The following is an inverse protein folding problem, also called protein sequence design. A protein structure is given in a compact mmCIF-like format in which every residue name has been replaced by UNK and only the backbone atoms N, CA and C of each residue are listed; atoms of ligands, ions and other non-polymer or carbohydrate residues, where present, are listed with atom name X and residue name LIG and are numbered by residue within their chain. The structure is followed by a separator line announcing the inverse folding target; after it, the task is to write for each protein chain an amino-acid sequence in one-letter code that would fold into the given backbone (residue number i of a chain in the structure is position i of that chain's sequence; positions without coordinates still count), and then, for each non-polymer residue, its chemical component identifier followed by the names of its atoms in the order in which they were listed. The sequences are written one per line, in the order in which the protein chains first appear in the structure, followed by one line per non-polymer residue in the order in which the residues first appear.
data_IF_186332817836
#
_entry.id   IF_186332817836
#
_cell.length_a   1.000
_cell.length_b   1.000
_cell.length_c   1.000
_cell.angle_alpha   90.00
_cell.angle_beta   90.00
_cell.angle_gamma   90.00
#
_symmetry.space_group_name_H-M   'P 1'
#
loop_
_entity.id
_entity.type
_entity.pdbx_description
1 polymer ?
#
# COMPACT_ATOMS: atom_id res chain seq x y z
N UNK A 1 -14.14 -1.88 10.19
CA UNK A 1 -13.44 -3.38 11.37
C UNK A 1 -11.69 -2.52 12.05
N UNK A 2 -11.82 -3.01 13.08
CA UNK A 2 -10.50 -2.30 13.80
C UNK A 2 -10.08 -3.38 14.14
N UNK A 3 -8.69 -3.71 13.81
CA UNK A 3 -7.87 -4.99 14.25
C UNK A 3 -6.46 -4.30 14.91
N UNK A 4 -5.82 -5.14 16.13
CA UNK A 4 -4.80 -4.83 16.84
C UNK A 4 -3.67 -5.58 15.71
N UNK A 5 -2.43 -5.09 15.33
CA UNK A 5 -1.58 -6.00 15.03
C UNK A 5 -0.43 -6.93 15.89
N UNK A 6 -0.33 -8.04 15.91
CA UNK A 6 0.38 -8.69 16.41
C UNK A 6 1.57 -8.53 16.48
N UNK A 7 2.54 -8.80 17.59
CA UNK A 7 3.82 -8.85 17.84
C UNK A 7 4.44 -10.02 17.34
N UNK A 8 5.68 -10.21 17.63
CA UNK A 8 6.71 -11.55 18.24
C UNK A 8 5.62 -12.72 18.82
N UNK A 9 5.52 -11.73 20.14
CA UNK A 9 5.00 -12.68 21.48
C UNK A 9 4.16 -13.38 21.26
N UNK A 10 3.03 -12.56 20.12
CA UNK A 10 1.87 -13.49 19.62
C UNK A 10 2.05 -14.31 18.87
N UNK A 11 2.83 -14.44 18.14
CA UNK A 11 3.91 -15.84 16.87
C UNK A 11 3.99 -16.79 17.52
N UNK A 12 5.02 -15.94 18.69
CA UNK A 12 5.73 -17.18 19.74
C UNK A 12 4.69 -18.15 20.51
N UNK A 13 3.84 -17.43 20.63
CA UNK A 13 2.86 -18.51 21.91
C UNK A 13 2.09 -19.21 20.98
N UNK A 14 1.84 -18.99 19.49
CA UNK A 14 0.86 -19.68 18.74
C UNK A 14 2.37 -20.94 18.29
N UNK A 15 3.23 -20.27 18.11
CA UNK A 15 4.43 -21.70 17.71
C UNK A 15 4.71 -22.61 18.88
N UNK A 16 4.59 -22.11 20.02
CA UNK A 16 4.72 -23.25 21.28
C UNK A 16 3.57 -24.21 21.43
N UNK A 17 2.79 -23.85 20.85
CA UNK A 17 1.43 -24.82 20.71
C UNK A 17 1.56 -26.08 19.89
N UNK A 18 3.03 -25.71 18.86
CA UNK A 18 3.42 -27.12 18.12
C UNK A 18 2.03 -27.28 17.31
N UNK A 19 1.59 -26.49 17.09
CA UNK A 19 0.50 -26.93 15.64
C UNK A 19 1.17 -26.74 14.45
N UNK A 20 0.85 -27.45 13.80
CA UNK A 20 1.45 -28.13 12.19
C UNK A 20 0.83 -27.18 11.16
N UNK A 21 -0.06 -25.90 11.30
CA UNK A 21 -0.26 -24.80 10.83
C UNK A 21 -0.74 -23.62 11.50
N UNK A 22 -0.52 -22.39 11.68
CA UNK A 22 -0.91 -21.45 12.04
C UNK A 22 -1.46 -20.64 11.15
N UNK A 23 -2.69 -20.14 11.28
CA UNK A 23 -3.01 -18.94 10.65
C UNK A 23 -3.32 -17.68 11.86
N UNK A 24 -2.48 -16.62 11.24
CA UNK A 24 -2.62 -15.56 12.41
C UNK A 24 -3.60 -14.43 11.66
N UNK A 25 -4.09 -13.88 12.39
CA UNK A 25 -4.42 -12.50 12.01
C UNK A 25 -3.73 -11.32 11.48
N UNK A 26 -4.16 -10.03 11.67
CA UNK A 26 -3.51 -8.99 11.23
C UNK A 26 -2.05 -9.11 12.26
N UNK A 27 -0.82 -9.29 11.49
CA UNK A 27 0.53 -9.38 12.57
C UNK A 27 0.97 -7.79 11.85
N UNK A 28 2.37 -7.41 12.56
CA UNK A 28 3.31 -6.65 11.80
C UNK A 28 4.22 -7.86 10.54
N UNK A 29 4.51 -7.33 9.60
CA UNK A 29 4.97 -8.48 8.67
C UNK A 29 6.15 -9.02 9.46
N UNK A 30 6.95 -7.81 9.82
CA UNK A 30 7.94 -8.66 10.59
C UNK A 30 8.50 -9.29 11.76
N UNK A 31 7.04 -9.56 12.56
CA UNK A 31 6.88 -10.36 13.26
C UNK A 31 6.79 -11.27 13.42
N UNK A 32 6.12 -11.85 12.02
CA UNK A 32 6.19 -13.27 11.31
C UNK A 32 7.72 -13.99 11.52
N UNK A 33 8.49 -13.00 11.00
CA UNK A 33 10.11 -13.60 10.73
C UNK A 33 10.53 -13.68 11.86
N UNK A 34 10.30 -12.66 12.74
CA UNK A 34 11.29 -11.97 14.11
C UNK A 34 11.31 -13.17 15.40
N UNK A 35 9.24 -13.95 15.32
CA UNK A 35 9.08 -14.38 16.40
C UNK A 35 10.04 -15.85 16.99
N UNK A 36 10.48 -16.69 15.84
CA UNK A 36 11.04 -17.97 15.66
C UNK A 36 12.27 -18.10 16.07
N UNK A 37 13.58 -17.13 15.59
CA UNK A 37 15.25 -16.37 16.05
C UNK A 37 14.75 -15.84 17.24
N UNK A 38 14.13 -15.19 18.11
CA UNK A 38 13.94 -14.65 19.53
C UNK A 38 14.01 -15.65 20.37
N UNK A 39 12.78 -16.65 19.80
CA UNK A 39 12.18 -17.67 20.90
C UNK A 39 13.64 -19.14 20.78
N UNK A 40 14.31 -18.50 20.07
CA UNK A 40 15.37 -19.69 19.74
C UNK A 40 16.80 -19.27 20.32
N UNK A 41 16.63 -17.62 21.25
CA UNK A 41 17.30 -17.36 21.98
C UNK A 41 18.68 -16.20 20.99
N UNK A 42 18.33 -16.08 20.21
CA UNK A 42 19.29 -15.35 19.31
C UNK A 42 18.85 -13.90 19.53
N UNK A 43 19.65 -13.09 19.08
CA UNK A 43 20.09 -11.16 19.68
C UNK A 43 18.63 -10.82 18.56
N UNK A 44 17.87 -10.67 19.90
CA UNK A 44 16.22 -9.63 19.53
C UNK A 44 17.23 -8.66 18.20
N UNK A 45 17.91 -7.49 18.37
CA UNK A 45 18.15 -6.46 17.23
C UNK A 45 18.82 -7.08 15.81
N UNK A 46 19.15 -8.35 16.03
CA UNK A 46 19.52 -9.26 14.50
C UNK A 46 18.34 -9.68 14.65
N UNK A 47 17.22 -10.04 15.19
CA UNK A 47 15.86 -10.96 14.74
C UNK A 47 14.97 -9.85 13.78
N UNK A 48 14.83 -8.90 14.63
CA UNK A 48 13.74 -7.77 13.84
C UNK A 48 14.66 -7.06 12.39
N UNK A 49 16.03 -6.65 12.80
CA UNK A 49 16.19 -6.26 11.64
C UNK A 49 16.43 -7.57 10.30
N UNK A 50 16.75 -8.31 10.81
CA UNK A 50 16.83 -9.80 9.92
C UNK A 50 15.02 -9.78 9.23
N UNK A 51 14.21 -9.90 9.87
CA UNK A 51 12.64 -9.92 9.84
C UNK A 51 12.88 -8.50 8.89
N UNK A 52 12.54 -7.41 9.01
CA UNK A 52 12.57 -6.37 8.50
C UNK A 52 13.28 -6.54 6.64
N UNK A 53 14.59 -7.05 6.65
CA UNK A 53 15.08 -7.32 5.31
C UNK A 53 14.43 -8.50 4.93
N UNK A 54 13.71 -9.54 5.50
CA UNK A 54 13.09 -10.42 4.73
C UNK A 54 11.81 -10.02 4.63
N UNK A 55 10.97 -9.42 5.39
CA UNK A 55 9.59 -8.74 4.53
C UNK A 55 10.20 -8.16 3.21
N UNK A 56 8.81 -8.77 2.19
CA UNK A 56 9.29 -8.71 0.71
C UNK A 56 10.82 -8.77 0.60
N UNK A 57 11.41 -9.44 1.03
CA UNK A 57 12.72 -9.61 1.19
C UNK A 57 13.61 -9.97 -0.47
N UNK A 58 13.00 -10.20 -1.11
CA UNK A 58 13.22 -10.41 -2.71
C UNK A 58 13.79 -8.97 -3.21
N UNK A 59 13.12 -7.94 -2.86
CA UNK A 59 13.43 -6.94 -3.16
C UNK A 59 15.07 -6.11 -2.63
N UNK A 60 15.61 -6.98 -1.50
CA UNK A 60 16.85 -6.74 -1.23
C UNK A 60 18.35 -7.54 -1.86
N UNK A 61 17.96 -8.09 -3.20
CA UNK A 61 18.37 -8.81 -4.27
C UNK A 61 18.15 -7.77 -5.71
N UNK A 62 19.08 -8.64 -6.68
CA UNK A 62 18.92 -8.40 -8.11
C UNK A 62 17.68 -9.45 -8.22
N UNK A 63 17.28 -8.96 -9.66
CA UNK A 63 16.29 -10.23 -9.50
C UNK A 63 15.18 -10.57 -8.54
N UNK A 64 14.59 -9.36 -8.31
CA UNK A 64 13.19 -10.02 -7.50
C UNK A 64 11.93 -10.51 -7.37
N UNK A 65 12.04 -10.63 -8.76
CA UNK A 65 10.97 -11.34 -9.23
C UNK A 65 10.55 -12.97 -9.40
N UNK A 66 12.24 -13.44 -8.77
CA UNK A 66 12.27 -15.14 -9.15
C UNK A 66 12.78 -15.86 -7.83
N UNK A 67 12.61 -15.46 -6.40
CA UNK A 67 12.73 -16.09 -5.17
C UNK A 67 12.51 -15.47 -4.17
N UNK A 68 12.87 -15.86 -3.48
CA UNK A 68 13.02 -15.70 -2.06
C UNK A 68 14.26 -15.32 -1.80
N UNK A 69 14.20 -14.74 -0.04
CA UNK A 69 15.67 -14.65 0.49
C UNK A 69 15.81 -15.92 1.76
N UNK A 70 16.63 -16.69 1.88
CA UNK A 70 16.76 -17.49 3.39
C UNK A 70 17.62 -16.33 4.49
N UNK A 71 17.12 -16.41 5.18
CA UNK A 71 17.55 -15.67 6.79
C UNK A 71 18.36 -16.52 7.49
N UNK A 72 19.69 -16.86 7.30
CA UNK A 72 20.22 -17.51 8.74
C UNK A 72 21.09 -16.22 9.89
N UNK A 73 20.25 -16.86 11.07
CA UNK A 73 20.81 -16.49 12.16
C UNK A 73 21.52 -16.87 13.11
N UNK A 74 21.95 -16.15 14.09
CA UNK A 74 22.95 -16.35 15.01
C UNK A 74 23.55 -15.39 16.00
N UNK A 75 24.29 -15.42 17.27
CA UNK A 75 24.45 -14.59 18.21
C UNK A 75 24.65 -13.17 17.79
N UNK A 76 25.53 -13.16 16.77
CA UNK A 76 26.17 -11.58 16.55
C UNK A 76 25.32 -10.96 15.30
N UNK A 77 24.09 -11.54 14.68
CA UNK A 77 23.50 -10.84 13.32
C UNK A 77 22.81 -11.90 12.52
N UNK A 78 22.55 -11.64 11.14
CA UNK A 78 22.62 -12.19 10.29
C UNK A 78 23.13 -12.24 9.03
N UNK A 79 22.96 -13.52 8.41
CA UNK A 79 23.00 -13.70 6.80
C UNK A 79 22.29 -13.45 5.65
N UNK A 80 21.67 -12.73 4.66
CA UNK A 80 21.13 -12.55 3.66
C UNK A 80 21.51 -13.74 2.46
N UNK A 81 20.72 -14.34 2.33
CA UNK A 81 21.05 -15.86 1.05
C UNK A 81 19.92 -15.41 0.43
N UNK A 82 19.83 -14.83 -1.48
CA UNK A 82 18.99 -15.15 -2.41
C UNK A 82 18.89 -16.41 -2.44
N UNK A 83 18.04 -16.93 -2.87
CA UNK A 83 17.59 -18.67 -3.53
C UNK A 83 17.68 -18.53 -4.45
N UNK A 84 17.31 -17.78 -5.77
CA UNK A 84 17.07 -17.56 -6.72
C UNK A 84 18.29 -17.61 -8.13
N UNK A 85 18.45 -18.53 -9.30
CA UNK A 85 18.82 -18.50 -9.65
C UNK A 85 19.77 -17.00 -10.18
N UNK A 86 21.19 -16.74 -10.14
CA UNK A 86 21.67 -15.10 -10.55
C UNK A 86 21.48 -14.55 -9.55
N UNK A 87 20.38 -14.09 -8.73
CA UNK A 87 19.90 -13.37 -7.78
C UNK A 87 20.93 -12.66 -6.96
N UNK A 88 21.48 -11.75 -6.71
CA UNK A 88 22.69 -11.05 -5.56
C UNK A 88 22.60 -10.40 -4.81
N UNK A 89 22.67 -10.40 -3.36
CA UNK A 89 22.56 -9.03 -2.41
C UNK A 89 23.35 -8.25 -2.21
N UNK A 90 24.10 -7.48 -2.04
CA UNK A 90 25.10 -6.62 -1.92
C UNK A 90 24.65 -5.64 -0.44
N UNK A 91 26.02 -5.09 -0.03
CA UNK A 91 25.55 -4.16 1.44
C UNK A 91 24.51 -3.26 0.72
N UNK A 92 24.74 -2.58 -0.05
CA UNK A 92 23.63 -1.47 -0.48
C UNK A 92 22.22 -1.81 -1.14
N UNK A 93 22.15 -3.00 -1.61
CA UNK A 93 20.39 -3.91 -1.69
C UNK A 93 20.21 -4.06 -0.76
N UNK A 94 21.06 -4.63 0.64
CA UNK A 94 20.12 -4.90 1.64
C UNK A 94 20.09 -3.74 2.92
N UNK A 95 21.32 -2.52 2.72
CA UNK A 95 20.95 -1.96 3.76
C UNK A 95 19.69 -1.33 3.39
N UNK A 96 19.62 -0.63 1.48
CA UNK A 96 18.35 0.52 0.99
C UNK A 96 17.10 -0.31 1.59
N UNK A 97 16.77 -2.08 1.29
CA UNK A 97 15.55 -2.11 1.72
C UNK A 97 15.35 -2.11 2.95
N UNK A 98 16.32 -1.31 4.53
CA UNK A 98 15.53 -0.49 5.66
C UNK A 98 14.50 0.67 5.22
N UNK A 99 14.86 1.36 3.89
CA UNK A 99 13.27 1.98 3.30
C UNK A 99 12.03 1.33 3.02
N UNK A 100 12.26 0.38 2.98
CA UNK A 100 10.91 -0.02 2.36
C UNK A 100 9.47 -0.12 2.88
N UNK A 101 8.74 0.80 3.01
CA UNK A 101 7.50 0.86 3.68
C UNK A 101 7.78 1.64 5.09
N UNK A 102 9.12 1.98 5.02
CA UNK A 102 9.86 2.45 6.68
C UNK A 102 10.13 4.26 6.30
N UNK A 103 9.65 5.06 6.87
CA UNK A 103 9.79 6.65 6.81
C UNK A 103 11.22 6.94 7.31
N UNK A 104 11.60 6.10 8.39
CA UNK A 104 13.03 6.59 8.94
C UNK A 104 14.26 5.34 8.61
N UNK A 105 15.66 5.67 8.10
CA UNK A 105 15.96 4.64 7.68
C UNK A 105 16.61 3.43 9.18
N UNK A 106 16.75 4.22 10.10
CA UNK A 106 17.42 3.71 10.84
C UNK A 106 16.90 3.48 12.03
N UNK A 107 15.51 3.78 12.33
CA UNK A 107 14.66 3.00 13.21
C UNK A 107 13.72 2.53 12.59
N UNK A 108 13.03 1.41 13.50
CA UNK A 108 11.67 0.81 13.18
C UNK A 108 10.76 0.40 14.47
N UNK A 109 9.58 0.75 14.66
CA UNK A 109 8.60 1.02 15.80
C UNK A 109 7.98 -0.78 15.68
N UNK A 110 7.94 -1.79 16.25
CA UNK A 110 7.27 -2.78 16.31
C UNK A 110 6.47 -2.65 17.98
N UNK A 111 5.86 -3.88 17.87
CA UNK A 111 5.29 -4.17 19.45
C UNK A 111 6.09 -4.32 20.03
N UNK A 112 6.39 -3.99 21.68
CA UNK A 112 7.39 -4.01 22.34
C UNK A 112 8.60 -3.23 22.52
N UNK A 113 8.76 -2.79 21.53
CA UNK A 113 10.03 -1.63 21.31
C UNK A 113 10.21 -0.94 19.67
N UNK A 114 11.74 -0.99 19.74
CA UNK A 114 12.07 -0.53 18.23
C UNK A 114 13.38 -1.05 18.18
N UNK A 115 13.39 -1.37 16.84
CA UNK A 115 14.77 -1.85 16.51
C UNK A 115 15.59 -0.51 15.86
N UNK A 116 16.91 -0.39 16.28
CA UNK A 116 18.05 0.80 15.71
C UNK A 116 19.06 -0.21 15.12
N UNK A 117 19.15 0.34 13.90
CA UNK A 117 20.23 -0.11 12.93
C UNK A 117 21.05 1.21 13.22
N UNK A 118 21.05 2.21 13.28
CA UNK A 118 22.34 3.28 13.16
C UNK A 118 23.66 2.98 13.35
N UNK A 119 24.29 1.76 14.12
CA UNK A 119 25.42 1.02 13.92
C UNK A 119 25.43 -0.37 13.51
N UNK A 120 24.61 -0.58 12.52
CA UNK A 120 25.00 -1.89 11.71
C UNK A 120 25.68 -1.76 10.69
N UNK A 121 26.49 -2.95 10.30
CA UNK A 121 27.48 -3.17 9.42
C UNK A 121 26.75 -4.25 8.16
N UNK A 122 27.01 -3.92 7.27
CA UNK A 122 26.77 -4.57 6.25
C UNK A 122 28.07 -5.39 5.30
N UNK A 123 28.19 -6.15 4.90
CA UNK A 123 29.63 -6.99 4.78
C UNK A 123 29.38 -8.44 3.73
N UNK A 124 29.69 -7.86 2.90
CA UNK A 124 29.51 -9.15 1.40
C UNK A 124 30.30 -10.18 2.34
N UNK A 125 29.99 -11.39 2.02
CA UNK A 125 30.70 -12.71 2.19
C UNK A 125 31.47 -13.14 1.00
N UNK A 126 30.47 -13.35 -0.10
CA UNK A 126 30.51 -13.48 -1.38
C UNK A 126 30.30 -12.22 -2.56
N UNK A 127 29.75 -13.10 -3.66
CA UNK A 127 29.04 -11.95 -5.02
C UNK A 127 27.63 -12.38 -4.41
N UNK A 128 27.75 -12.97 -3.53
CA UNK A 128 25.78 -13.07 -3.61
C UNK A 128 25.24 -13.09 -2.12
N UNK A 129 25.94 -13.21 -1.44
CA UNK A 129 25.59 -13.04 -0.05
C UNK A 129 25.83 -11.83 1.32
N UNK A 130 24.81 -11.38 1.96
CA UNK A 130 25.03 -10.30 3.06
C UNK A 130 25.54 -11.08 4.57
N UNK A 131 26.73 -9.93 5.00
CA UNK A 131 26.38 -10.71 6.35
C UNK A 131 25.73 -9.31 7.28
N UNK A 132 25.25 -8.79 8.02
CA UNK A 132 24.74 -8.13 8.87
C UNK A 132 24.54 -8.26 10.14
N UNK A 133 25.53 -7.09 11.20
CA UNK A 133 25.88 -7.45 12.56
C UNK A 133 25.68 -6.00 13.10
N UNK A 134 25.35 -5.71 14.22
CA UNK A 134 25.26 -4.16 15.03
C UNK A 134 23.92 -3.58 15.07
N UNK A 135 23.25 -4.54 15.02
CA UNK A 135 21.62 -4.14 15.28
C UNK A 135 21.37 -4.07 16.81
N UNK A 136 20.43 -2.91 16.89
CA UNK A 136 20.12 -3.16 18.50
C UNK A 136 18.72 -3.35 18.65
N UNK A 137 18.16 -4.25 19.53
CA UNK A 137 16.78 -4.18 19.86
C UNK A 137 16.43 -3.30 21.16
N UNK A 138 15.91 -1.65 21.38
CA UNK A 138 15.35 -1.27 22.29
C UNK A 138 13.77 -1.60 22.95
N UNK A 139 13.67 -2.16 23.87
CA UNK A 139 12.56 -2.62 24.39
C UNK A 139 11.99 -1.30 24.94
N UNK A 140 10.58 -0.95 25.01
CA UNK A 140 9.45 -0.27 25.40
C UNK A 140 9.60 -0.11 26.83
N UNK A 141 9.12 0.62 27.50
CA UNK A 141 8.93 0.54 29.02
C UNK A 141 6.89 -0.22 29.15
N UNK A 142 6.74 -0.08 28.36
CA UNK A 142 4.80 -0.05 27.74
C UNK A 142 5.26 -1.24 26.55
N UNK A 143 4.13 -2.45 26.48
CA UNK A 143 3.96 -2.68 25.42
C UNK A 143 3.01 -1.88 24.49
N UNK A 144 3.00 -1.85 23.63
CA UNK A 144 2.25 -1.27 22.64
C UNK A 144 1.87 -2.08 21.01
N UNK A 145 0.61 -2.05 20.40
CA UNK A 145 0.36 -2.47 19.12
C UNK A 145 -0.58 -1.26 18.79
N UNK A 146 -0.17 -1.39 17.23
CA UNK A 146 -1.08 -0.45 16.15
C UNK A 146 -2.18 -0.94 16.24
N UNK A 147 -3.35 -0.23 16.44
CA UNK A 147 -4.12 -0.47 16.01
C UNK A 147 -4.69 0.21 14.08
N UNK A 148 -5.35 -0.31 13.65
CA UNK A 148 -5.76 -0.13 11.71
C UNK A 148 -7.37 -0.37 11.94
N UNK A 149 -7.89 0.65 11.40
CA UNK A 149 -9.52 0.44 11.00
C UNK A 149 -9.51 1.08 9.50
N UNK A 150 -10.82 0.07 9.20
CA UNK A 150 -10.77 0.33 7.89
C UNK A 150 -12.66 0.57 7.65
N UNK A 151 -13.53 0.98 7.18
CA UNK A 151 -14.54 1.43 6.65
C UNK A 151 -14.90 1.41 5.55
N UNK A 152 -16.20 1.11 4.96
CA UNK A 152 -16.97 1.34 3.32
C UNK A 152 -17.00 2.82 3.30
N UNK A 153 -16.20 3.09 1.98
CA UNK A 153 -16.35 4.25 1.55
C UNK A 153 -17.05 4.89 0.42
N UNK A 154 -18.10 3.73 0.56
CA UNK A 154 -18.59 3.77 -0.74
C UNK A 154 -18.37 2.57 -2.15
N UNK A 155 -19.25 3.38 -3.32
CA UNK A 155 -19.23 1.93 -4.25
C UNK A 155 -18.24 3.07 -5.46
N UNK A 156 -17.81 2.68 -6.77
CA UNK A 156 -17.27 3.22 -7.21
C UNK A 156 -17.57 2.77 -9.25
N UNK A 157 -17.72 3.82 -9.81
CA UNK A 157 -18.26 3.38 -11.06
C UNK A 157 -16.49 3.89 -11.69
N UNK A 158 -15.91 3.72 -12.70
CA UNK A 158 -14.51 4.19 -13.26
C UNK A 158 -14.74 4.42 -15.10
N UNK A 159 -14.23 5.41 -15.23
CA UNK A 159 -14.44 5.58 -16.89
C UNK A 159 -13.31 5.87 -17.44
N UNK A 160 -12.26 5.27 -18.63
CA UNK A 160 -10.70 5.86 -18.97
C UNK A 160 -11.27 6.58 -20.45
N UNK A 161 -10.79 7.64 -20.58
CA UNK A 161 -11.34 8.63 -22.44
C UNK A 161 -9.55 8.62 -22.20
N UNK A 162 -9.63 9.15 -23.39
CA UNK A 162 -8.09 9.18 -24.02
C UNK A 162 -7.72 10.57 -24.60
N UNK A 163 -7.16 11.66 -24.25
CA UNK A 163 -7.38 13.05 -25.26
C UNK A 163 -6.38 12.79 -25.78
N UNK A 164 -6.19 13.05 -27.55
CA UNK A 164 -4.96 13.22 -28.57
C UNK A 164 -5.02 14.26 -28.69
N UNK A 165 -5.86 15.48 -28.89
CA UNK A 165 -6.02 16.66 -29.24
C UNK A 165 -4.96 17.42 -28.69
N UNK A 166 -4.47 18.29 -30.01
CA UNK A 166 -3.07 19.14 -29.32
C UNK A 166 -3.99 20.61 -28.23
N UNK A 167 -4.99 20.48 -28.78
CA UNK A 167 -5.65 21.95 -27.84
C UNK A 167 -6.42 21.41 -26.77
N UNK A 168 -6.96 20.59 -26.73
CA UNK A 168 -7.37 19.80 -25.58
C UNK A 168 -6.46 19.30 -24.66
N UNK A 169 -5.82 18.71 -24.59
CA UNK A 169 -3.93 17.97 -23.80
C UNK A 169 -3.38 19.57 -23.24
N UNK A 170 -3.38 20.61 -23.41
CA UNK A 170 -3.00 21.95 -23.19
C UNK A 170 -4.07 22.56 -22.25
N UNK A 171 -5.10 22.05 -22.79
CA UNK A 171 -5.86 22.69 -21.97
C UNK A 171 -6.92 21.56 -20.81
N UNK A 172 -6.26 20.19 -20.44
CA UNK A 172 -7.04 19.43 -19.86
C UNK A 172 -7.43 19.75 -18.43
N UNK A 173 -6.92 20.18 -17.76
CA UNK A 173 -7.05 20.54 -16.37
C UNK A 173 -8.08 21.63 -16.61
N UNK A 174 -8.28 22.50 -17.40
CA UNK A 174 -9.62 23.55 -17.37
C UNK A 174 -10.69 22.81 -17.83
N UNK A 175 -10.43 21.77 -18.95
CA UNK A 175 -11.69 20.85 -19.83
C UNK A 175 -12.29 19.94 -18.47
N UNK A 176 -11.32 19.56 -17.89
CA UNK A 176 -12.11 18.36 -16.77
C UNK A 176 -12.26 19.45 -15.32
N UNK A 177 -12.27 20.54 -14.80
CA UNK A 177 -12.83 21.43 -14.23
C UNK A 177 -13.72 21.52 -14.35
N UNK A 178 -14.45 21.54 -15.98
CA UNK A 178 -16.04 22.20 -16.30
C UNK A 178 -16.75 20.95 -16.36
N UNK A 179 -16.36 20.15 -17.34
CA UNK A 179 -16.80 18.54 -17.07
C UNK A 179 -17.40 18.41 -15.58
N UNK A 180 -16.36 18.42 -14.45
CA UNK A 180 -17.04 18.38 -13.01
C UNK A 180 -18.17 18.81 -12.67
N UNK A 181 -17.76 19.93 -12.84
CA UNK A 181 -19.03 21.05 -12.61
C UNK A 181 -20.11 21.00 -12.92
N UNK A 182 -20.28 20.91 -14.49
CA UNK A 182 -21.69 20.45 -15.14
C UNK A 182 -21.97 19.62 -15.05
N UNK A 183 -21.61 18.24 -14.93
CA UNK A 183 -21.98 16.75 -14.37
C UNK A 183 -22.79 17.07 -13.01
N UNK A 184 -21.77 17.48 -12.03
CA UNK A 184 -22.20 17.21 -11.39
C UNK A 184 -23.94 18.43 -10.37
N UNK A 185 -23.48 19.70 -11.37
CA UNK A 185 -24.70 19.94 -11.50
C UNK A 185 -26.18 19.62 -11.91
N UNK A 186 -25.99 18.37 -13.12
CA UNK A 186 -26.65 17.58 -13.27
C UNK A 186 -27.27 16.61 -12.82
N UNK A 187 -26.20 15.98 -12.20
CA UNK A 187 -26.43 14.76 -11.15
C UNK A 187 -27.54 15.26 -10.16
N UNK A 188 -26.95 16.31 -9.43
CA UNK A 188 -27.41 16.98 -8.23
C UNK A 188 -29.57 17.25 -8.72
N UNK A 189 -29.34 17.85 -10.05
CA UNK A 189 -30.51 18.28 -10.62
C UNK A 189 -31.42 17.10 -10.70
N UNK A 190 -31.28 15.86 -11.63
CA UNK A 190 -31.80 15.08 -11.89
C UNK A 190 -32.04 13.84 -11.64
N UNK A 191 -31.37 13.61 -10.30
CA UNK A 191 -31.35 12.33 -9.75
C UNK A 191 -31.83 13.01 -8.14
N UNK A 192 -31.96 13.84 -7.80
CA UNK A 192 -32.25 14.69 -6.64
C UNK A 192 -31.28 14.49 -5.49
N UNK A 193 -30.17 13.95 -5.85
CA UNK A 193 -29.42 13.88 -4.68
C UNK A 193 -28.50 14.68 -4.14
N UNK A 194 -28.21 14.74 -2.77
CA UNK A 194 -27.10 15.60 -2.06
C UNK A 194 -25.62 15.79 -2.68
N UNK A 195 -25.09 16.91 -2.31
CA UNK A 195 -23.69 17.11 -3.56
C UNK A 195 -22.61 16.13 -2.42
N UNK A 196 -23.22 15.82 -1.21
CA UNK A 196 -22.24 14.93 -0.27
C UNK A 196 -22.09 13.47 -0.51
N UNK A 197 -23.93 13.18 -1.07
CA UNK A 197 -23.60 11.50 -1.34
C UNK A 197 -22.79 10.88 -2.96
N UNK A 198 -22.33 11.54 -3.13
CA UNK A 198 -21.23 11.16 -4.48
C UNK A 198 -20.44 12.63 -4.59
N UNK A 199 -19.24 11.91 -5.55
CA UNK A 199 -17.85 12.35 -5.67
C UNK A 199 -17.48 12.28 -6.72
N UNK A 200 -17.23 13.32 -7.50
CA UNK A 200 -16.53 12.84 -8.96
C UNK A 200 -15.01 13.69 -9.16
N UNK A 201 -14.37 12.49 -9.50
CA UNK A 201 -12.88 12.95 -9.54
C UNK A 201 -12.66 12.61 -11.05
N UNK A 202 -11.21 13.25 -11.50
CA UNK A 202 -10.91 13.42 -13.09
C UNK A 202 -9.35 12.82 -12.67
N UNK A 203 -8.52 12.25 -13.01
CA UNK A 203 -7.47 12.16 -12.82
C UNK A 203 -6.63 12.26 -13.88
N UNK A 204 -5.78 12.79 -14.52
CA UNK A 204 -5.18 12.87 -15.91
C UNK A 204 -3.78 12.70 -16.01
N UNK A 205 -3.91 11.05 -16.43
CA UNK A 205 -2.59 10.97 -16.20
C UNK A 205 -1.62 11.15 -17.55
N UNK A 206 -0.46 11.36 -17.52
CA UNK A 206 0.43 11.95 -18.27
C UNK A 206 0.89 13.50 -17.68
N UNK A 207 -0.05 13.94 -16.60
CA UNK A 207 0.18 15.43 -16.47
C UNK A 207 0.04 15.57 -14.40
N UNK A 208 -0.35 15.29 -14.03
CA UNK A 208 -0.93 15.10 -12.61
C UNK A 208 -1.70 14.14 -11.65
N UNK A 209 -1.88 13.04 -11.97
CA UNK A 209 -2.19 12.11 -11.79
C UNK A 209 -1.50 10.84 -10.47
N UNK A 210 -0.26 11.13 -10.50
CA UNK A 210 0.22 10.50 -9.39
C UNK A 210 0.44 11.52 -8.42
N UNK A 211 0.48 13.11 -8.03
CA UNK A 211 1.29 13.87 -7.16
C UNK A 211 -0.31 14.89 -7.19
N UNK A 212 -1.01 14.77 -7.57
CA UNK A 212 -2.09 15.94 -8.15
C UNK A 212 -1.92 17.32 -7.81
N UNK A 213 -2.20 18.07 -6.77
CA UNK A 213 -1.13 19.28 -6.70
C UNK A 213 -0.07 19.52 -5.97
N UNK A 214 0.59 18.17 -5.78
CA UNK A 214 1.78 18.76 -5.33
C UNK A 214 2.76 18.10 -6.40
N UNK A 215 2.38 18.05 -7.30
CA UNK A 215 3.41 17.67 -9.17
C UNK A 215 3.58 19.31 -9.13
N UNK A 216 4.92 19.42 -9.71
CA UNK A 216 5.99 20.55 -9.87
C UNK A 216 6.69 20.28 -10.57
N UNK A 217 6.22 19.45 -11.27
CA UNK A 217 7.06 19.04 -13.11
C UNK A 217 6.17 19.58 -14.06
N UNK A 218 6.79 20.57 -15.23
CA UNK A 218 5.31 21.37 -16.20
C UNK A 218 5.45 20.09 -17.19
N UNK A 219 4.74 19.21 -17.18
CA UNK A 219 4.67 18.16 -18.18
C UNK A 219 3.94 18.71 -19.66
N UNK A 220 4.62 18.16 -20.73
CA UNK A 220 4.18 18.58 -22.02
C UNK A 220 3.54 17.23 -22.53
N UNK A 221 2.54 16.41 -22.26
CA UNK A 221 2.35 14.81 -22.92
C UNK A 221 1.60 15.27 -24.07
N UNK A 222 1.94 14.33 -25.22
CA UNK A 222 1.16 14.00 -26.75
C UNK A 222 -0.12 13.60 -26.34
N UNK A 223 -0.37 12.79 -25.55
CA UNK A 223 -1.92 12.14 -24.82
C UNK A 223 -1.88 12.27 -23.59
N UNK A 224 -3.20 12.37 -22.86
CA UNK A 224 -3.67 12.05 -21.92
C UNK A 224 -4.32 11.13 -21.71
N UNK A 225 -4.56 9.89 -20.96
CA UNK A 225 -5.22 9.66 -20.03
C UNK A 225 -6.53 9.85 -18.75
N UNK A 226 -6.95 10.21 -19.24
CA UNK A 226 -8.48 10.51 -17.74
C UNK A 226 -9.04 9.68 -17.49
N UNK A 227 -8.85 8.92 -16.19
CA UNK A 227 -9.54 8.32 -15.48
C UNK A 227 -10.46 9.13 -14.79
N UNK A 228 -11.97 8.77 -15.09
CA UNK A 228 -12.61 9.08 -14.41
C UNK A 228 -13.17 8.44 -12.82
N UNK A 229 -12.82 8.60 -11.79
CA UNK A 229 -13.48 8.00 -11.15
C UNK A 229 -14.76 8.67 -10.25
N UNK A 230 -15.88 8.01 -10.17
CA UNK A 230 -17.27 8.12 -9.67
C UNK A 230 -17.65 7.72 -7.95
N UNK A 231 -17.80 7.81 -6.89
CA UNK A 231 -17.86 7.05 -5.74
C UNK A 231 -18.97 7.58 -4.86
N UNK A 232 -19.82 7.03 -4.88
CA UNK A 232 -21.61 7.16 -4.17
C UNK A 232 -21.93 6.38 -3.74
N UNK A 233 -22.70 6.17 -2.86
CA UNK A 233 -23.69 5.64 -1.78
C UNK A 233 -24.17 3.91 -2.06
N UNK A 234 -24.77 4.04 -3.59
CA UNK A 234 -24.49 2.61 -3.63
C UNK A 234 -24.15 2.40 -5.13
N UNK A 235 -23.87 1.17 -5.34
CA UNK A 235 -23.09 0.63 -6.67
C UNK A 235 -24.35 1.22 -8.22
N UNK A 236 -25.59 1.41 -7.64
CA UNK A 236 -26.21 1.55 -9.13
C UNK A 236 -26.44 3.59 -9.24
N UNK A 237 -26.38 3.96 -7.71
CA UNK A 237 -26.26 5.40 -8.33
C UNK A 237 -24.84 5.58 -8.87
N UNK A 238 -23.71 4.74 -8.48
CA UNK A 238 -21.74 5.03 -8.91
C UNK A 238 -22.50 4.81 -10.67
N UNK A 239 -23.11 3.75 -10.93
CA UNK A 239 -23.47 3.89 -12.07
C UNK A 239 -23.97 4.41 -13.18
N UNK A 240 -24.92 5.17 -12.70
CA UNK A 240 -25.84 5.82 -12.69
C UNK A 240 -25.48 7.59 -13.44
N UNK A 241 -24.58 7.71 -12.26
CA UNK A 241 -23.78 8.72 -12.98
C UNK A 241 -22.44 8.96 -13.74
N UNK A 242 -21.87 7.51 -13.54
CA UNK A 242 -20.59 7.33 -14.61
C UNK A 242 -21.50 7.57 -16.10
N UNK A 243 -22.82 7.19 -16.19
CA UNK A 243 -23.79 6.92 -17.41
C UNK A 243 -23.84 8.77 -17.83
N UNK A 244 -24.42 9.83 -16.70
CA UNK A 244 -24.19 11.10 -16.90
C UNK A 244 -22.96 11.43 -17.47
N UNK A 245 -21.73 11.05 -17.00
CA UNK A 245 -20.27 11.48 -17.24
C UNK A 245 -19.80 11.19 -18.78
N UNK A 246 -20.42 9.95 -18.84
CA UNK A 246 -19.84 9.39 -20.05
C UNK A 246 -19.98 10.20 -21.14
N UNK A 247 -21.07 11.30 -21.75
CA UNK A 247 -21.31 11.59 -23.05
C UNK A 247 -20.53 13.11 -22.69
N UNK A 248 -20.20 13.84 -21.48
CA UNK A 248 -19.31 14.50 -21.24
C UNK A 248 -17.74 14.52 -21.44
N UNK A 249 -17.16 13.37 -21.21
CA UNK A 249 -15.86 12.63 -21.50
C UNK A 249 -15.66 12.48 -22.94
N UNK A 250 -16.63 12.28 -23.85
CA UNK A 250 -16.96 11.60 -24.91
C UNK A 250 -16.70 12.82 -25.83
N UNK A 251 -17.38 13.94 -25.59
CA UNK A 251 -18.10 14.79 -26.57
C UNK A 251 -17.94 16.75 -26.06
N UNK A 252 -17.72 16.62 -25.02
CA UNK A 252 -17.26 18.04 -24.06
C UNK A 252 -16.37 18.96 -24.43
N UNK A 253 -16.65 20.55 -25.20
CA UNK A 253 -15.57 21.14 -25.87
C UNK A 253 -15.35 22.30 -24.94
N UNK A 254 -14.22 22.71 -25.13
CA UNK A 254 -13.80 23.65 -24.18
C UNK A 254 -14.39 24.91 -23.54
N UNK A 255 -14.81 25.36 -24.89
CA UNK A 255 -15.87 26.70 -25.47
C UNK A 255 -17.25 25.98 -25.69
N UNK A 256 -18.34 27.28 -25.75
CA UNK A 256 -19.43 26.74 -26.15
C UNK A 256 -19.35 27.78 -27.77
N UNK A 257 -18.65 28.10 -28.48
CA UNK A 257 -17.61 28.19 -29.69
C UNK A 257 -17.16 27.31 -30.66
N UNK A 258 -17.19 26.60 -30.17
CA UNK A 258 -16.46 24.87 -30.63
C UNK A 258 -17.15 23.99 -31.09
N UNK A 259 -16.54 23.47 -32.55
CA UNK A 259 -17.82 22.20 -32.50
C UNK A 259 -17.00 21.25 -31.49
N UNK A 260 -18.50 19.97 -31.17
CA UNK A 260 -17.98 19.14 -30.07
C UNK A 260 -16.93 18.19 -31.05
N UNK A 261 -16.11 17.87 -29.69
CA UNK A 261 -14.94 16.76 -30.13
C UNK A 261 -15.65 15.30 -29.98
N UNK A 262 -14.48 14.36 -30.19
CA UNK A 262 -15.28 13.04 -30.04
C UNK A 262 -13.37 12.68 -29.83
N UNK A 263 -13.78 11.80 -28.15
CA UNK A 263 -12.97 11.45 -27.69
C UNK A 263 -12.72 9.57 -28.04
N UNK A 264 -11.70 9.03 -27.27
CA UNK A 264 -12.07 7.59 -27.42
C UNK A 264 -12.33 7.06 -26.06
N UNK A 265 -12.89 6.25 -25.94
CA UNK A 265 -13.12 5.06 -24.45
C UNK A 265 -11.93 3.61 -25.07
N UNK A 266 -11.43 3.19 -24.50
CA UNK A 266 -10.83 2.01 -24.86
C UNK A 266 -11.60 1.09 -24.40
N UNK A 267 -12.83 1.05 -23.65
CA UNK A 267 -13.74 -0.31 -23.45
C UNK A 267 -15.24 0.49 -23.96
N UNK A 268 -15.57 -0.61 -24.03
CA UNK A 268 -17.33 -0.89 -24.27
C UNK A 268 -17.78 -1.82 -23.71
N UNK A 269 -18.83 -1.63 -22.75
CA UNK A 269 -19.22 -0.35 -21.96
C UNK A 269 -17.99 0.30 -21.14
N UNK A 270 -18.12 1.30 -21.83
CA UNK A 270 -17.08 2.44 -20.66
C UNK A 270 -17.06 2.72 -19.21
N UNK A 271 -18.32 2.53 -19.04
CA UNK A 271 -18.83 2.34 -17.08
C UNK A 271 -17.73 1.06 -16.85
N UNK A 272 -17.25 1.17 -15.84
CA UNK A 272 -16.32 0.02 -15.00
C UNK A 272 -17.29 -0.04 -13.96
N UNK A 273 -18.12 -0.95 -13.09
CA UNK A 273 -18.28 -1.09 -11.77
C UNK A 273 -16.79 -1.97 -11.29
N UNK A 274 -16.52 -0.70 -10.04
CA UNK A 274 -15.67 -1.52 -9.16
C UNK A 274 -16.55 -2.02 -7.43
N UNK A 275 -17.45 -2.28 -7.64
CA UNK A 275 -18.01 -2.65 -6.23
C UNK A 275 -17.83 -1.48 -4.94
N UNK A 276 -17.74 -1.85 -3.94
CA UNK A 276 -18.01 -1.59 -2.41
C UNK A 276 -16.18 -1.03 -2.79
N UNK A 277 -15.99 0.26 -2.14
CA UNK A 277 -14.40 0.65 -1.45
C UNK A 277 -14.51 0.78 -0.23
N UNK A 278 -12.92 0.87 0.22
CA UNK A 278 -13.13 0.63 1.76
C UNK A 278 -11.60 2.04 1.94
N UNK A 279 -11.92 2.78 3.18
CA UNK A 279 -11.22 3.66 3.25
C UNK A 279 -10.37 3.30 5.12
N UNK A 280 -8.92 4.06 5.09
CA UNK A 280 -8.57 3.68 6.27
C UNK A 280 -9.22 5.02 7.39
N UNK A 281 -9.86 4.38 8.43
CA UNK A 281 -10.31 5.53 9.17
C UNK A 281 -9.58 5.36 10.74
N UNK A 282 -8.84 4.78 10.99
CA UNK A 282 -7.83 4.79 12.00
C UNK A 282 -6.49 4.13 12.12
N UNK A 283 -5.74 4.88 13.02
CA UNK A 283 -4.53 4.51 12.78
C UNK A 283 -3.63 5.32 14.47
N UNK A 284 -3.66 3.79 14.97
CA UNK A 284 -4.05 4.17 16.74
C UNK A 284 -3.12 3.38 17.55
N UNK A 285 -2.20 3.70 18.37
CA UNK A 285 -1.24 2.87 19.13
C UNK A 285 -2.13 2.65 20.53
N UNK A 286 -2.61 1.17 20.77
CA UNK A 286 -3.08 1.13 21.88
C UNK A 286 -1.90 0.41 23.13
N UNK A 287 -1.65 1.07 24.60
CA UNK A 287 -1.42 0.12 25.36
C UNK A 287 -1.56 -1.18 25.96
N UNK A 288 -1.32 -1.90 25.99
CA UNK A 288 -0.97 -2.96 26.86
C UNK A 288 -0.43 -3.17 27.72
N UNK A 289 -1.54 -3.85 29.06
CA UNK A 289 -0.70 -4.57 30.22
C UNK A 289 -0.11 -6.16 30.36
N UNK A 290 -1.21 -6.59 29.27
CA UNK A 290 -0.05 -8.08 28.59
C UNK A 290 0.23 -8.05 27.22
N UNK A 291 1.32 -9.03 26.42
CA UNK A 291 1.12 -8.73 25.17
C UNK A 291 -0.43 -9.74 24.60
N UNK A 292 -0.74 -10.25 25.13
CA UNK A 292 -2.24 -11.07 24.74
C UNK A 292 -3.09 -10.75 24.93
N UNK A 293 -3.65 -9.82 26.11
CA UNK A 293 -4.89 -9.43 26.47
C UNK A 293 -5.51 -8.32 24.87
N UNK A 294 -4.98 -8.23 24.06
CA UNK A 294 -5.68 -7.92 23.35
C UNK A 294 -6.09 -9.13 21.84
N UNK A 295 -5.32 -10.81 22.10
CA UNK A 295 -5.69 -11.37 21.58
C UNK A 295 -5.93 -12.66 21.99
N UNK A 296 -6.58 -13.16 21.23
CA UNK A 296 -6.86 -14.78 21.27
C UNK A 296 -6.52 -15.63 20.60
N UNK A 297 -5.53 -16.89 21.46
CA UNK A 297 -5.21 -17.91 20.27
C UNK A 297 -6.30 -19.12 20.72
N UNK A 298 -6.60 -19.83 19.60
CA UNK A 298 -7.20 -21.27 19.28
C UNK A 298 -6.60 -22.35 19.30
N UNK A 299 -6.40 -23.64 19.59
CA UNK A 299 -5.76 -24.75 18.84
C UNK A 299 -7.20 -25.60 18.57
N UNK A 300 -7.30 -26.15 17.03
CA UNK A 300 -7.87 -26.58 16.68
C UNK A 300 -7.30 -28.20 15.59
N UNK A 301 -8.02 -29.04 16.57
CA UNK A 301 -7.67 -30.63 15.94
C UNK A 301 -8.33 -30.71 14.94
N UNK A 302 -7.86 -30.84 13.40
CA UNK A 302 -8.69 -31.14 12.34
C UNK A 302 -8.22 -32.94 11.91
N UNK A 303 -9.29 -33.51 11.85
CA UNK A 303 -9.64 -35.08 11.74
C UNK A 303 -9.06 -35.49 10.92
#
# INVERSE_FOLDING_TARGET
NIVALAGAEQIAAALETNADIVIAGRTTDTAIIAALPIMRGNDAGAAWHGAKIGECGALCASNPQSGVVMMEFDNDGFTVIPLADGAQATPHTVSAHMLYENSDPFILYEPGGYLDVTDATYAALDDTRVRVTGSKWVPADRYTVKLEGARPAGFQCVLLCLLRDAHYVKNAQIWANDIISKCRSKVIRRLGVAPEEFEIELRLMGQNASFGTLETHAAQPHEIGVLAIVTAKSNALAMEIGQFLNPYLLHHPLTQAEEQPTFAFPFSPAEISRGQTYEFCLNHVLTLDDPMSAFRLEQVQIG
#
